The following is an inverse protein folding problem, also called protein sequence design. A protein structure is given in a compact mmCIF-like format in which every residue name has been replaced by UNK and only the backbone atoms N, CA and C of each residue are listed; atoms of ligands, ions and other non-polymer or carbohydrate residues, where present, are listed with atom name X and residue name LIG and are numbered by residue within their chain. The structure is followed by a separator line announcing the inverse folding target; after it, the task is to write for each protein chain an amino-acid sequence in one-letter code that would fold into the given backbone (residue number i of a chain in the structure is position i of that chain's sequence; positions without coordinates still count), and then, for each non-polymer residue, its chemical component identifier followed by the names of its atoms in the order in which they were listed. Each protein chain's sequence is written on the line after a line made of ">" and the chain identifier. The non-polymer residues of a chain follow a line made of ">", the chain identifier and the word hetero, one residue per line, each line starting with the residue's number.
data_IF_747756454677
#
_entry.id   IF_747756454677
#
_cell.length_a   1.000
_cell.length_b   1.000
_cell.length_c   1.000
_cell.angle_alpha   90.00
_cell.angle_beta   90.00
_cell.angle_gamma   90.00
#
_symmetry.space_group_name_H-M   'P 1'
#
loop_
_entity.id
_entity.type
_entity.pdbx_description
1 polymer ?
#
# COMPACT_ATOMS: atom_id res chain seq x y z
N UNK A 1 -22.08 3.54 5.08
CA UNK A 1 -22.03 2.71 6.34
C UNK A 1 -22.83 1.39 6.80
N UNK A 2 -23.07 0.50 6.67
CA UNK A 2 -24.06 -0.49 6.98
C UNK A 2 -23.34 -0.97 8.48
N UNK A 3 -24.00 -0.43 9.15
CA UNK A 3 -23.80 -0.90 10.70
C UNK A 3 -25.09 -1.91 10.90
N UNK A 4 -24.11 -3.70 11.23
CA UNK A 4 -25.15 -4.88 11.82
C UNK A 4 -24.60 -4.33 13.38
N UNK A 5 -25.69 -4.06 13.94
CA UNK A 5 -25.81 -4.37 15.91
C UNK A 5 -26.69 -5.71 15.72
N UNK A 6 -25.26 -6.17 16.58
CA UNK A 6 -25.81 -7.48 17.57
C UNK A 6 -25.04 -7.89 18.96
N UNK A 7 -25.88 -8.00 19.91
CA UNK A 7 -25.59 -7.83 21.30
C UNK A 7 -24.42 -9.65 21.01
N UNK A 8 -23.63 -9.87 22.11
CA UNK A 8 -22.86 -11.07 21.92
C UNK A 8 -22.44 -11.47 23.17
N UNK A 9 -23.10 -13.19 23.68
CA UNK A 9 -22.68 -13.65 24.79
C UNK A 9 -21.60 -13.97 25.03
N UNK A 10 -20.93 -14.03 24.25
CA UNK A 10 -19.93 -14.86 23.87
C UNK A 10 -18.17 -14.28 23.53
N UNK A 11 -17.32 -15.18 24.46
CA UNK A 11 -15.83 -14.22 24.26
C UNK A 11 -15.47 -14.75 23.04
N UNK A 12 -15.59 -16.15 22.10
CA UNK A 12 -15.03 -16.56 21.10
C UNK A 12 -15.95 -15.30 19.73
N UNK A 13 -15.15 -14.29 19.51
CA UNK A 13 -15.68 -13.61 18.08
C UNK A 13 -15.52 -14.22 16.34
N UNK A 14 -14.55 -15.28 16.23
CA UNK A 14 -14.82 -16.40 15.26
C UNK A 14 -15.44 -16.44 14.74
N UNK A 15 -16.98 -17.28 15.30
CA UNK A 15 -17.99 -17.44 14.22
C UNK A 15 -18.47 -15.99 13.62
N UNK A 16 -18.52 -15.24 14.60
CA UNK A 16 -19.04 -14.02 14.34
C UNK A 16 -18.19 -13.13 13.33
N UNK A 17 -17.01 -13.49 12.77
CA UNK A 17 -16.46 -12.48 11.68
C UNK A 17 -16.44 -13.36 10.72
N UNK A 18 -16.76 -14.46 10.65
CA UNK A 18 -17.03 -15.40 9.51
C UNK A 18 -18.37 -15.03 9.57
N UNK A 19 -18.83 -15.09 10.13
CA UNK A 19 -20.81 -14.75 9.62
C UNK A 19 -20.70 -13.34 8.96
N UNK A 20 -19.84 -12.12 9.77
CA UNK A 20 -20.66 -10.70 9.28
C UNK A 20 -19.67 -10.41 7.86
N UNK A 21 -18.10 -10.94 7.46
CA UNK A 21 -17.69 -11.04 6.18
C UNK A 21 -18.25 -11.85 5.35
N UNK A 22 -19.48 -13.26 5.39
CA UNK A 22 -19.92 -13.57 4.47
C UNK A 22 -21.63 -12.97 4.60
N UNK A 23 -22.00 -12.03 5.17
CA UNK A 23 -22.93 -11.14 4.79
C UNK A 23 -22.84 -10.18 3.91
N UNK A 24 -21.33 -8.92 4.16
CA UNK A 24 -21.03 -8.28 3.51
C UNK A 24 -21.30 -9.07 2.17
N UNK A 25 -20.14 -10.13 1.70
CA UNK A 25 -20.35 -10.92 0.51
C UNK A 25 -21.50 -11.30 -0.12
N UNK A 26 -22.06 -11.78 0.46
CA UNK A 26 -23.44 -12.17 0.16
C UNK A 26 -25.03 -11.33 -0.42
N UNK A 27 -24.87 -9.83 0.46
CA UNK A 27 -25.17 -8.79 -0.70
C UNK A 27 -25.21 -9.47 -1.98
N UNK A 28 -24.24 -9.82 -2.72
CA UNK A 28 -24.60 -9.78 -4.08
C UNK A 28 -25.71 -10.82 -4.62
N UNK A 29 -25.99 -11.87 -3.89
CA UNK A 29 -26.66 -12.94 -3.88
C UNK A 29 -28.52 -12.13 -3.65
N UNK A 30 -28.57 -11.54 -3.27
CA UNK A 30 -30.02 -10.86 -3.19
C UNK A 30 -30.30 -9.59 -3.97
N UNK A 31 -29.29 -8.61 -4.14
CA UNK A 31 -29.30 -7.79 -4.87
C UNK A 31 -29.09 -7.76 -6.57
N UNK A 32 -28.28 -8.98 -6.62
CA UNK A 32 -27.76 -9.61 -7.95
C UNK A 32 -26.58 -8.57 -8.33
N UNK A 33 -25.86 -9.69 -9.14
CA UNK A 33 -24.90 -8.57 -10.08
C UNK A 33 -24.97 -9.09 -11.64
N UNK A 34 -24.90 -7.67 -12.79
CA UNK A 34 -25.42 -7.86 -13.50
C UNK A 34 -24.28 -8.00 -14.63
N UNK A 35 -24.47 -8.97 -16.00
CA UNK A 35 -23.34 -8.88 -16.70
C UNK A 35 -21.79 -7.78 -16.49
N UNK A 36 -22.77 -6.76 -16.35
CA UNK A 36 -21.01 -5.41 -16.12
C UNK A 36 -21.31 -5.48 -14.61
N UNK A 37 -20.02 -6.30 -14.04
CA UNK A 37 -20.33 -6.49 -12.60
C UNK A 37 -19.56 -4.56 -12.25
N UNK A 38 -20.47 -3.78 -12.08
CA UNK A 38 -20.54 -2.36 -11.05
C UNK A 38 -21.20 -2.39 -9.74
N UNK A 39 -20.41 -1.62 -9.29
CA UNK A 39 -20.79 -1.08 -7.99
C UNK A 39 -22.08 -0.69 -7.97
N UNK A 40 -23.60 -1.09 -7.25
CA UNK A 40 -24.97 -0.08 -7.66
C UNK A 40 -25.28 -0.26 -6.01
N UNK A 41 -26.12 0.53 -5.73
CA UNK A 41 -26.88 0.50 -4.40
C UNK A 41 -27.07 -0.67 -3.70
N UNK A 42 -26.84 -1.07 -2.64
CA UNK A 42 -26.68 -2.36 -2.09
C UNK A 42 -25.79 -2.93 -2.25
N UNK A 43 -24.83 -3.18 -3.30
CA UNK A 43 -23.29 -3.40 -3.44
C UNK A 43 -22.30 -3.41 -2.78
N UNK A 44 -22.49 -2.32 -2.11
CA UNK A 44 -21.03 -1.37 -1.69
C UNK A 44 -20.13 -2.18 -0.77
N UNK A 45 -20.49 -3.23 0.04
CA UNK A 45 -19.73 -4.00 1.08
C UNK A 45 -19.20 -5.32 0.27
N UNK A 46 -20.18 -5.92 -0.82
CA UNK A 46 -19.78 -6.43 -1.68
C UNK A 46 -18.22 -6.26 -3.03
N UNK A 47 -19.20 -5.04 -3.33
CA UNK A 47 -18.19 -4.46 -4.34
C UNK A 47 -16.93 -3.46 -3.43
N UNK A 48 -16.70 -3.47 -1.92
CA UNK A 48 -15.23 -3.48 -1.62
C UNK A 48 -14.50 -4.71 -1.40
N UNK A 49 -15.18 -5.62 -1.01
CA UNK A 49 -14.40 -7.04 -0.86
C UNK A 49 -13.82 -7.71 -2.28
N UNK A 50 -14.73 -7.30 -3.11
CA UNK A 50 -14.78 -8.10 -4.86
C UNK A 50 -13.91 -7.08 -5.53
N UNK A 51 -13.30 -5.98 -5.34
CA UNK A 51 -12.89 -5.47 -6.08
C UNK A 51 -11.28 -5.52 -6.08
N UNK A 52 -11.28 -6.08 -7.83
CA UNK A 52 -10.08 -6.37 -8.34
C UNK A 52 -8.51 -5.77 -8.03
N UNK A 53 -8.72 -4.41 -7.95
CA UNK A 53 -8.06 -3.62 -7.87
C UNK A 53 -7.37 -3.71 -6.10
N UNK A 54 -8.54 -4.35 -5.28
CA UNK A 54 -7.87 -3.88 -4.23
C UNK A 54 -6.73 -5.48 -3.43
N UNK A 55 -5.21 -5.02 -3.18
CA UNK A 55 -4.83 -5.83 -2.99
C UNK A 55 -3.89 -6.06 -1.38
N UNK A 56 -4.66 -5.66 -0.43
CA UNK A 56 -4.75 -5.48 1.19
C UNK A 56 -5.79 -5.21 1.50
N UNK A 57 -5.77 -5.94 2.42
CA UNK A 57 -7.07 -6.41 3.86
C UNK A 57 -6.44 -6.22 5.27
N UNK A 58 -7.25 -4.91 6.00
CA UNK A 58 -7.02 -5.05 7.32
C UNK A 58 -8.28 -5.13 7.97
N UNK A 59 -8.25 -6.17 8.68
CA UNK A 59 -9.72 -6.46 9.88
C UNK A 59 -9.31 -5.98 11.42
N UNK A 60 -9.91 -5.46 11.92
CA UNK A 60 -10.07 -5.08 13.37
C UNK A 60 -11.73 -5.33 14.04
N UNK A 61 -11.84 -5.99 15.15
CA UNK A 61 -13.11 -6.11 15.71
C UNK A 61 -12.31 -5.94 17.42
N UNK A 62 -13.55 -5.15 18.01
CA UNK A 62 -13.71 -4.51 19.12
C UNK A 62 -15.25 -4.39 19.91
N UNK A 63 -15.12 -5.64 21.16
CA UNK A 63 -16.20 -5.54 21.95
C UNK A 63 -16.32 -4.05 22.66
N UNK A 64 -17.36 -3.20 22.38
CA UNK A 64 -18.22 -2.32 23.29
C UNK A 64 -19.43 -2.18 23.86
N UNK A 65 -19.23 -2.20 25.28
CA UNK A 65 -20.09 -2.66 26.22
C UNK A 65 -21.26 -3.55 25.55
N UNK A 66 -20.78 -4.41 25.00
CA UNK A 66 -21.67 -6.02 24.99
C UNK A 66 -21.77 -6.12 23.56
N UNK A 67 -21.56 -4.94 22.93
CA UNK A 67 -21.69 -4.94 21.51
C UNK A 67 -20.62 -4.78 20.56
N UNK A 68 -20.35 -6.02 19.90
CA UNK A 68 -19.07 -6.17 18.74
C UNK A 68 -19.14 -5.91 17.41
N UNK A 69 -17.84 -4.32 17.47
CA UNK A 69 -17.72 -3.94 16.02
C UNK A 69 -16.74 -4.37 15.24
N UNK A 70 -17.04 -4.55 14.21
CA UNK A 70 -15.92 -5.01 13.02
C UNK A 70 -15.95 -4.31 11.91
N UNK A 71 -14.52 -4.09 12.10
CA UNK A 71 -14.27 -2.94 10.66
C UNK A 71 -13.03 -3.89 10.01
N UNK A 72 -13.58 -3.80 8.65
CA UNK A 72 -12.36 -4.54 7.78
C UNK A 72 -12.22 -3.18 6.54
N UNK A 73 -10.72 -2.79 6.57
CA UNK A 73 -10.20 -1.45 5.32
C UNK A 73 -9.36 -2.09 4.55
N UNK A 74 -10.08 -2.33 3.31
CA UNK A 74 -9.57 -2.88 2.05
C UNK A 74 -8.57 -1.43 1.51
N UNK A 75 -7.06 -1.87 1.28
CA UNK A 75 -6.20 -1.06 0.87
C UNK A 75 -6.82 -1.07 -1.53
N UNK A 76 -6.69 0.41 -1.52
CA UNK A 76 -7.40 1.16 -2.46
C UNK A 76 -8.77 1.62 -2.34
N UNK A 77 -8.98 2.61 -2.74
CA UNK A 77 -10.78 3.27 -3.02
C UNK A 77 -11.43 2.51 -3.26
N UNK A 78 -12.32 1.74 -2.58
CA UNK A 78 -13.58 0.94 -2.95
C UNK A 78 -14.54 1.54 -3.91
N UNK A 79 -14.85 0.56 -5.28
CA UNK A 79 -15.35 1.73 -6.68
C UNK A 79 -16.47 2.19 -6.25
N UNK A 80 -16.59 3.34 -6.49
CA UNK A 80 -17.74 4.23 -5.93
C UNK A 80 -19.13 3.14 -7.22
N UNK A 81 -19.78 4.08 -6.71
CA UNK A 81 -21.21 3.75 -7.99
C UNK A 81 -21.24 3.91 -9.23
N UNK A 82 -20.96 2.93 -10.25
CA UNK A 82 -21.16 2.21 -11.50
C UNK A 82 -19.85 2.46 -12.29
N UNK A 83 -19.05 2.59 -10.96
CA UNK A 83 -17.62 1.95 -11.33
C UNK A 83 -17.77 0.20 -11.17
N UNK A 84 -16.51 -0.28 -12.28
CA UNK A 84 -16.34 -1.72 -12.27
C UNK A 84 -15.57 -2.16 -10.84
N UNK A 85 -16.50 -3.31 -10.16
CA UNK A 85 -15.69 -3.69 -9.36
C UNK A 85 -14.49 -4.75 -9.91
N UNK A 86 -14.87 -5.19 -11.26
CA UNK A 86 -13.75 -6.48 -11.30
C UNK A 86 -14.13 -6.62 -13.65
N UNK A 87 -12.99 -6.83 -14.15
CA UNK A 87 -13.37 -7.50 -15.06
C UNK A 87 -13.77 -8.82 -15.49
N UNK A 88 -14.29 -9.10 -16.43
CA UNK A 88 -15.39 -10.21 -16.53
C UNK A 88 -14.41 -11.27 -16.92
N UNK A 89 -13.74 -12.32 -16.72
CA UNK A 89 -12.68 -13.18 -17.21
C UNK A 89 -12.49 -14.52 -16.44
N UNK A 90 -11.48 -15.59 -17.54
CA UNK A 90 -10.66 -16.25 -16.21
C UNK A 90 -9.89 -15.80 -15.51
N UNK A 91 -9.62 -16.52 -14.74
CA UNK A 91 -8.41 -16.26 -13.52
C UNK A 91 -7.23 -16.71 -13.83
N UNK A 92 -6.30 -16.19 -13.52
CA UNK A 92 -4.89 -16.10 -13.79
C UNK A 92 -4.27 -17.49 -14.18
N UNK A 93 -3.88 -17.83 -14.93
CA UNK A 93 -2.78 -19.29 -15.26
C UNK A 93 -1.37 -18.44 -14.83
N UNK A 94 -0.81 -17.49 -15.57
CA UNK A 94 0.05 -17.22 -15.40
C UNK A 94 0.18 -16.18 -15.41
N UNK A 95 1.88 -15.30 -14.80
CA UNK A 95 2.18 -14.20 -14.43
C UNK A 95 1.49 -13.10 -15.80
N UNK A 96 1.95 -13.64 -17.01
CA UNK A 96 1.38 -12.95 -17.86
C UNK A 96 -0.47 -12.49 -17.97
N UNK A 97 -1.06 -13.05 -17.27
CA UNK A 97 -2.09 -12.73 -17.34
C UNK A 97 -2.90 -11.64 -16.16
N UNK A 98 -1.71 -11.48 -15.43
CA UNK A 98 -1.76 -10.46 -14.25
C UNK A 98 -1.51 -8.92 -14.44
N UNK A 99 -1.97 -8.19 -15.43
CA UNK A 99 -1.46 -6.94 -15.84
C UNK A 99 -1.52 -6.04 -14.81
N UNK A 100 -2.48 -6.23 -13.96
CA UNK A 100 -2.61 -4.43 -13.32
C UNK A 100 -1.47 -3.83 -12.69
N UNK A 101 -0.59 -4.56 -11.87
CA UNK A 101 0.57 -4.52 -11.16
C UNK A 101 1.71 -4.87 -12.00
N UNK A 102 2.84 -4.12 -12.05
CA UNK A 102 4.32 -4.56 -13.03
C UNK A 102 4.56 -5.78 -11.82
N UNK A 103 5.31 -6.81 -12.31
CA UNK A 103 6.01 -7.65 -11.34
C UNK A 103 4.89 -8.75 -10.67
N UNK A 104 3.70 -8.57 -10.82
CA UNK A 104 2.79 -9.95 -10.59
C UNK A 104 3.13 -10.94 -10.96
N UNK A 105 2.93 -11.92 -10.04
CA UNK A 105 2.67 -13.35 -10.50
C UNK A 105 1.23 -13.89 -10.21
N UNK A 106 1.01 -15.28 -10.94
CA UNK A 106 -0.46 -15.95 -10.48
C UNK A 106 -0.33 -16.90 -9.61
N UNK A 107 -0.82 -16.93 -8.48
CA UNK A 107 -1.11 -18.02 -7.28
C UNK A 107 -2.41 -19.47 -8.87
N UNK A 108 -1.75 -20.24 -9.06
CA UNK A 108 -2.12 -21.10 -9.55
C UNK A 108 -3.09 -21.97 -8.87
N UNK A 109 -2.86 -22.11 -7.49
CA UNK A 109 -4.18 -23.10 -6.92
C UNK A 109 -5.36 -21.97 -6.88
N UNK A 110 -5.45 -20.86 -6.62
CA UNK A 110 -6.45 -20.10 -6.47
C UNK A 110 -7.23 -19.22 -7.87
N UNK A 111 -6.21 -19.76 -8.85
CA UNK A 111 -6.59 -18.65 -9.50
C UNK A 111 -6.34 -17.09 -9.61
N UNK A 112 -5.81 -16.29 -8.42
CA UNK A 112 -5.66 -15.00 -7.93
C UNK A 112 -4.40 -14.46 -8.54
N UNK A 113 -4.25 -13.68 -9.12
CA UNK A 113 -3.04 -12.60 -8.92
C UNK A 113 -2.32 -12.14 -7.13
N UNK A 114 -1.39 -12.38 -7.49
CA UNK A 114 -0.30 -11.83 -6.46
C UNK A 114 0.09 -10.78 -6.82
N UNK A 115 -0.17 -9.58 -6.39
CA UNK A 115 0.62 -7.88 -6.43
C UNK A 115 1.87 -8.02 -6.36
N UNK A 116 2.39 -7.63 -7.31
CA UNK A 116 4.37 -7.34 -7.35
C UNK A 116 4.26 -5.44 -6.95
N UNK A 117 4.85 -4.93 -7.24
CA UNK A 117 4.96 -3.57 -7.18
C UNK A 117 4.12 -3.17 -7.57
N UNK A 118 3.48 -1.89 -6.67
CA UNK A 118 2.22 -1.22 -6.98
C UNK A 118 2.81 -0.22 -7.65
N UNK A 119 2.13 0.07 -9.05
CA UNK A 119 2.36 1.21 -10.13
C UNK A 119 1.77 2.25 -9.75
N UNK A 120 1.77 3.24 -9.56
CA UNK A 120 0.46 3.95 -9.13
C UNK A 120 0.03 4.56 -10.48
N UNK A 121 1.09 4.58 -11.36
CA UNK A 121 0.79 5.43 -12.65
C UNK A 121 -0.61 4.65 -13.51
N UNK A 122 -0.88 3.06 -13.46
CA UNK A 122 -1.88 2.15 -13.70
C UNK A 122 -2.52 2.49 -13.68
N UNK A 123 -3.23 3.84 -13.94
CA UNK A 123 -4.54 3.94 -14.36
C UNK A 123 -4.80 4.88 -15.19
N UNK A 124 -5.24 4.17 -16.46
CA UNK A 124 -5.64 4.30 -17.75
C UNK A 124 -5.23 3.30 -18.59
N UNK A 125 -6.61 2.08 -18.59
CA UNK A 125 -6.90 1.39 -19.94
C UNK A 125 -8.18 1.63 -19.97
N UNK A 126 -8.38 2.26 -20.84
CA UNK A 126 -9.94 2.39 -21.78
C UNK A 126 -10.08 1.44 -22.04
N UNK A 127 -11.94 1.60 -21.69
CA UNK A 127 -12.88 0.52 -22.16
C UNK A 127 -12.06 -0.11 -22.91
N UNK A 128 -12.36 -1.59 -23.55
CA UNK A 128 -12.47 -1.98 -24.74
C UNK A 128 -13.60 -2.03 -25.36
N UNK A 129 -13.90 -1.54 -26.42
CA UNK A 129 -15.18 -1.57 -27.42
C UNK A 129 -15.23 -2.78 -28.26
N UNK A 130 -16.39 -3.48 -27.79
CA UNK A 130 -16.90 -4.89 -28.42
C UNK A 130 -16.27 -5.33 -29.98
N UNK A 131 -15.65 -6.11 -30.02
CA UNK A 131 -15.08 -6.49 -31.08
C UNK A 131 -16.63 -7.16 -32.39
N UNK A 132 -16.76 -6.46 -33.80
CA UNK A 132 -17.78 -6.80 -34.77
C UNK A 132 -16.85 -8.02 -36.06
N UNK A 133 -17.78 -9.15 -35.64
CA UNK A 133 -17.03 -10.25 -36.30
C UNK A 133 -17.46 -9.96 -38.19
N UNK A 134 -16.61 -10.04 -39.06
CA UNK A 134 -16.40 -11.76 -39.63
C UNK A 134 -14.95 -11.98 -40.34
N UNK A 135 -15.35 -13.29 -40.33
CA UNK A 135 -15.01 -14.30 -41.86
C UNK A 135 -13.30 -15.10 -41.60
N UNK A 136 -13.30 -16.19 -41.44
CA UNK A 136 -12.83 -17.22 -41.87
C UNK A 136 -10.99 -17.65 -42.74
N UNK A 137 -10.53 -17.94 -42.24
CA UNK A 137 -9.61 -19.21 -42.99
C UNK A 137 -8.75 -19.51 -44.22
N UNK A 138 -7.73 -20.49 -44.27
CA UNK A 138 -7.29 -21.32 -43.38
C UNK A 138 -6.44 -21.71 -44.22
N UNK A 139 -5.48 -22.58 -43.55
CA UNK A 139 -3.66 -23.39 -43.53
C UNK A 139 -2.69 -23.12 -43.19
N UNK A 140 -1.20 -23.81 -42.53
CA UNK A 140 -1.37 -25.62 -42.44
C UNK A 140 -0.07 -25.80 -41.57
N UNK A 141 -0.44 -26.27 -40.52
CA UNK A 141 0.31 -28.16 -40.99
C UNK A 141 1.72 -27.73 -40.42
N UNK A 142 2.56 -28.49 -39.19
CA UNK A 142 3.44 -29.13 -39.73
C UNK A 142 4.07 -29.06 -38.20
N UNK A 143 4.01 -30.66 -37.07
CA UNK A 143 4.73 -31.74 -37.13
C UNK A 143 6.15 -31.49 -37.57
N UNK A 144 7.09 -31.56 -36.31
CA UNK A 144 7.71 -32.63 -36.13
C UNK A 144 8.24 -33.02 -34.57
N UNK A 145 8.05 -34.31 -34.40
CA UNK A 145 8.92 -34.79 -32.81
C UNK A 145 10.56 -35.41 -33.25
N UNK A 146 11.15 -35.41 -32.16
CA UNK A 146 11.89 -36.30 -31.36
C UNK A 146 12.13 -35.79 -29.86
N UNK A 147 12.02 -37.04 -28.70
CA UNK A 147 12.26 -38.06 -28.58
C UNK A 147 13.56 -38.04 -27.55
N UNK A 148 13.05 -38.42 -26.65
CA UNK A 148 14.23 -39.05 -25.00
C UNK A 148 15.31 -39.01 -25.28
N UNK A 149 15.60 -38.82 -23.69
CA UNK A 149 16.43 -39.96 -22.90
C UNK A 149 16.33 -40.26 -21.59
N UNK A 150 16.04 -40.94 -21.05
CA UNK A 150 15.67 -41.39 -19.86
C UNK A 150 17.02 -41.61 -19.09
N UNK A 151 16.54 -41.13 -17.70
CA UNK A 151 17.52 -41.08 -16.40
C UNK A 151 17.54 -40.80 -14.87
N UNK A 152 16.89 -41.56 -14.33
CA UNK A 152 15.94 -42.39 -12.98
C UNK A 152 16.82 -42.57 -12.00
N UNK A 153 17.05 -41.68 -10.66
CA UNK A 153 17.72 -42.08 -10.10
C UNK A 153 16.77 -41.76 -8.71
N UNK A 154 16.43 -42.64 -7.41
CA UNK A 154 15.40 -42.64 -6.42
C UNK A 154 15.98 -40.91 -5.14
N UNK A 155 14.50 -40.98 -4.38
CA UNK A 155 13.92 -40.10 -4.01
C UNK A 155 15.24 -40.17 -2.58
N UNK A 156 15.52 -38.70 -2.43
CA UNK A 156 16.10 -38.26 -0.84
C UNK A 156 14.78 -36.91 -0.17
N UNK A 157 14.53 -37.69 0.80
CA UNK A 157 13.44 -36.93 1.52
C UNK A 157 14.06 -35.64 2.00
N UNK A 158 13.67 -34.87 1.62
CA UNK A 158 13.68 -33.26 2.24
C UNK A 158 12.78 -32.80 3.20
N UNK A 159 12.65 -33.41 4.75
CA UNK A 159 11.85 -32.41 5.44
C UNK A 159 11.51 -31.25 5.19
N UNK A 160 10.36 -31.02 4.82
CA UNK A 160 9.51 -29.05 4.80
C UNK A 160 9.48 -29.11 6.35
N UNK A 161 10.55 -27.96 6.44
CA UNK A 161 10.64 -27.07 7.56
C UNK A 161 9.37 -25.93 7.59
N UNK A 162 8.61 -26.62 8.27
CA UNK A 162 7.03 -25.73 8.44
C UNK A 162 7.97 -24.76 8.88
N UNK A 163 6.73 -23.58 8.37
CA UNK A 163 6.90 -21.85 8.55
C UNK A 163 5.88 -22.15 9.78
N UNK A 164 6.77 -21.64 11.26
CA UNK A 164 6.24 -21.72 11.95
C UNK A 164 4.97 -20.16 11.93
N UNK A 165 3.79 -20.47 12.15
CA UNK A 165 3.15 -19.61 12.31
C UNK A 165 3.40 -18.79 13.53
N UNK A 166 3.53 -17.29 13.88
CA UNK A 166 3.26 -16.42 14.70
C UNK A 166 2.55 -16.56 15.85
N UNK A 167 2.91 -17.03 16.83
CA UNK A 167 1.58 -17.20 17.58
C UNK A 167 1.67 -15.70 19.24
N UNK A 168 1.44 -15.03 18.14
CA UNK A 168 1.66 -13.83 19.37
C UNK A 168 0.42 -13.22 19.63
N UNK A 169 0.07 -13.03 21.11
CA UNK A 169 -1.17 -12.32 21.55
C UNK A 169 -1.42 -11.23 20.92
N UNK A 170 -2.85 -10.74 21.35
CA UNK A 170 -3.29 -9.47 20.92
C UNK A 170 -2.49 -8.45 21.82
N UNK A 171 -1.70 -7.75 21.82
CA UNK A 171 -1.09 -7.24 22.64
C UNK A 171 0.18 -6.95 22.52
N UNK A 172 0.81 -8.24 22.05
CA UNK A 172 2.31 -7.97 22.16
C UNK A 172 3.06 -7.14 20.50
N UNK A 173 4.03 -6.18 20.57
CA UNK A 173 4.66 -6.01 19.32
C UNK A 173 6.01 -5.68 19.25
N UNK A 174 6.19 -6.64 17.82
CA UNK A 174 7.84 -6.33 17.78
C UNK A 174 8.62 -5.84 17.24
N UNK A 175 8.19 -4.50 16.44
CA UNK A 175 8.81 -3.87 15.88
C UNK A 175 8.93 -2.52 17.00
N UNK A 176 8.14 -2.12 17.98
CA UNK A 176 8.44 -0.92 19.54
C UNK A 176 7.75 -2.19 20.53
N UNK A 177 8.35 -3.04 21.18
CA UNK A 177 7.82 -3.94 22.24
C UNK A 177 7.19 -2.77 23.73
N UNK A 178 7.81 -1.75 23.77
CA UNK A 178 7.19 -0.51 24.48
C UNK A 178 6.33 0.56 24.03
N UNK A 179 6.00 0.55 22.84
CA UNK A 179 4.60 1.27 22.22
C UNK A 179 3.50 0.67 22.14
N UNK A 180 3.46 -0.50 22.47
CA UNK A 180 2.55 -1.10 22.03
C UNK A 180 0.72 -0.74 22.35
N UNK A 181 0.79 0.60 23.63
CA UNK A 181 -0.04 1.36 23.29
C UNK A 181 -0.30 2.37 22.93
N UNK A 182 0.90 2.64 21.66
CA UNK A 182 0.26 3.88 20.66
C UNK A 182 -0.11 2.97 19.40
N UNK A 183 0.35 1.99 19.19
CA UNK A 183 0.00 1.62 17.57
C UNK A 183 0.67 0.00 17.60
N UNK A 184 0.22 -0.63 16.75
CA UNK A 184 0.38 -2.19 16.34
C UNK A 184 1.26 -2.16 15.52
N UNK A 185 2.28 -3.01 15.15
CA UNK A 185 2.71 -3.71 14.28
C UNK A 185 2.32 -3.48 12.63
N UNK A 186 1.02 -4.09 12.68
CA UNK A 186 0.31 -3.62 11.48
C UNK A 186 0.06 -1.92 10.97
N UNK A 187 -0.08 -1.26 11.92
CA UNK A 187 0.05 -0.11 11.36
C UNK A 187 1.29 0.64 11.12
N UNK A 188 2.18 0.15 11.78
CA UNK A 188 3.55 0.55 11.66
C UNK A 188 4.31 0.32 10.10
N UNK A 189 4.04 -1.12 10.00
CA UNK A 189 4.11 -1.55 8.51
C UNK A 189 3.46 -0.94 7.45
N UNK A 190 2.27 -0.19 7.72
CA UNK A 190 1.43 0.35 6.86
C UNK A 190 2.25 1.55 6.01
N UNK A 191 2.91 2.49 7.14
CA UNK A 191 3.39 3.46 7.32
C UNK A 191 5.05 3.32 6.65
N UNK A 192 5.67 2.50 7.02
CA UNK A 192 6.43 2.06 6.55
C UNK A 192 6.99 1.44 5.35
N UNK A 193 5.66 0.84 4.46
CA UNK A 193 5.74 0.10 3.54
C UNK A 193 5.70 1.49 2.43
N UNK A 194 4.36 2.36 2.40
CA UNK A 194 4.12 3.39 1.77
C UNK A 194 5.27 4.23 1.42
N UNK A 195 5.86 4.49 2.20
CA UNK A 195 7.19 5.82 2.58
C UNK A 195 8.17 4.88 1.65
N UNK A 196 8.89 3.71 1.87
CA UNK A 196 9.35 2.93 1.07
C UNK A 196 9.43 2.71 -0.33
N UNK A 197 8.03 2.18 -0.72
CA UNK A 197 7.24 1.67 -2.22
C UNK A 197 7.31 3.38 -2.64
N UNK A 198 7.19 4.49 -2.06
CA UNK A 198 6.98 6.12 -2.72
C UNK A 198 8.60 6.13 -3.17
N UNK A 199 9.68 5.94 -2.06
CA UNK A 199 10.85 6.15 -2.00
C UNK A 199 11.42 5.31 -3.12
N UNK A 200 11.08 3.98 -3.31
CA UNK A 200 11.52 3.16 -4.32
C UNK A 200 11.26 3.69 -6.00
N UNK A 201 10.10 4.16 -5.82
CA UNK A 201 9.09 4.85 -7.20
C UNK A 201 9.78 5.83 -7.44
N UNK A 202 9.85 6.77 -6.88
CA UNK A 202 10.79 7.67 -7.19
C UNK A 202 12.35 7.57 -7.38
N UNK A 203 13.04 6.64 -6.63
CA UNK A 203 14.46 6.36 -7.13
C UNK A 203 14.81 5.92 -8.47
N UNK A 204 13.58 5.12 -8.79
CA UNK A 204 13.50 4.18 -10.23
C UNK A 204 13.10 5.05 -11.59
N UNK A 205 12.56 6.21 -10.94
CA UNK A 205 11.94 7.16 -12.02
C UNK A 205 10.74 6.80 -12.36
N UNK A 206 9.73 6.36 -11.34
CA UNK A 206 8.30 5.38 -11.99
C UNK A 206 7.45 7.01 -11.62
N UNK A 207 7.82 8.08 -10.94
CA UNK A 207 6.93 9.38 -10.63
C UNK A 207 6.80 10.32 -11.37
N UNK A 208 5.38 10.80 -11.62
CA UNK A 208 5.74 11.89 -12.30
C UNK A 208 5.88 13.42 -11.76
N UNK A 209 6.37 14.03 -12.26
CA UNK A 209 6.51 15.53 -11.46
C UNK A 209 5.31 16.62 -12.24
N UNK A 210 4.62 17.12 -11.66
CA UNK A 210 3.92 17.80 -12.00
C UNK A 210 3.72 19.19 -12.51
N UNK A 211 5.17 19.82 -12.34
CA UNK A 211 6.01 20.66 -13.06
C UNK A 211 6.30 20.21 -14.50
N UNK A 212 6.28 19.46 -14.78
CA UNK A 212 7.37 19.11 -15.89
C UNK A 212 6.08 18.33 -16.93
N UNK A 213 4.84 17.40 -16.16
CA UNK A 213 4.45 16.56 -16.73
C UNK A 213 5.07 15.21 -17.08
N UNK A 214 6.53 15.09 -16.46
CA UNK A 214 7.27 13.85 -16.71
C UNK A 214 7.66 12.98 -15.93
N UNK A 215 8.51 12.23 -16.18
CA UNK A 215 8.73 11.21 -14.88
C UNK A 215 10.33 12.49 -14.10
N UNK A 216 9.77 12.56 -13.07
CA UNK A 216 10.94 12.76 -12.20
C UNK A 216 12.33 12.47 -12.50
N UNK A 217 13.56 13.13 -12.17
CA UNK A 217 14.92 11.95 -12.14
C UNK A 217 14.85 11.38 -11.30
N UNK A 218 15.86 10.06 -11.44
CA UNK A 218 15.82 9.30 -10.49
C UNK A 218 16.78 9.68 -9.21
N UNK A 219 16.71 8.57 -8.37
CA UNK A 219 17.43 9.34 -7.25
C UNK A 219 18.44 8.06 -6.97
N UNK A 220 20.03 8.62 -6.92
CA UNK A 220 20.88 7.43 -7.09
C UNK A 220 21.38 6.85 -5.81
N UNK A 221 20.92 7.05 -4.82
CA UNK A 221 21.47 6.62 -2.96
C UNK A 221 20.16 7.14 -2.28
N UNK A 222 18.95 6.97 -2.63
CA UNK A 222 17.77 7.13 -1.84
C UNK A 222 17.59 5.85 -0.82
N UNK A 223 17.62 6.24 0.60
CA UNK A 223 18.30 5.27 1.79
C UNK A 223 16.81 4.77 1.86
N UNK A 224 16.77 3.28 2.05
CA UNK A 224 15.58 2.66 2.53
C UNK A 224 15.15 3.34 4.30
N UNK A 225 13.97 3.54 4.26
CA UNK A 225 13.73 4.20 5.52
C UNK A 225 13.45 2.68 6.60
N UNK A 226 13.80 2.42 8.46
CA UNK A 226 13.33 2.06 9.02
C UNK A 226 12.68 2.42 10.10
N UNK A 227 11.56 1.78 10.79
CA UNK A 227 10.93 2.43 11.61
C UNK A 227 11.26 2.66 13.13
N UNK A 228 11.36 3.65 13.86
CA UNK A 228 11.84 4.22 14.57
C UNK A 228 10.94 4.42 16.00
N UNK A 229 11.06 3.62 16.95
CA UNK A 229 10.10 3.47 18.25
C UNK A 229 9.96 5.32 19.23
N UNK A 230 11.30 5.82 19.10
CA UNK A 230 11.35 7.10 19.54
C UNK A 230 10.58 8.01 19.03
N UNK A 231 10.83 8.29 17.68
CA UNK A 231 10.13 8.89 16.63
C UNK A 231 8.29 9.02 16.53
N UNK A 232 8.12 7.81 16.60
CA UNK A 232 6.84 7.25 17.11
C UNK A 232 6.37 8.05 18.26
N UNK A 233 7.12 7.27 19.21
CA UNK A 233 6.96 8.32 20.64
C UNK A 233 6.78 9.72 20.29
N UNK A 234 7.55 10.31 19.88
CA UNK A 234 7.55 11.76 20.00
C UNK A 234 6.36 12.02 18.64
N UNK A 235 6.15 11.54 17.67
CA UNK A 235 4.98 12.03 16.51
C UNK A 235 3.34 11.38 17.57
N UNK A 236 3.10 10.39 19.01
CA UNK A 236 2.51 10.48 19.45
C UNK A 236 2.11 11.87 20.62
N UNK A 237 3.04 12.15 20.80
CA UNK A 237 3.02 12.97 21.93
C UNK A 237 2.44 14.34 21.28
N UNK A 238 2.34 14.48 19.87
CA UNK A 238 2.13 15.39 19.23
C UNK A 238 0.40 15.43 19.19
N UNK A 239 0.59 14.23 18.08
CA UNK A 239 -1.04 13.50 18.33
C UNK A 239 -2.17 13.60 18.98
N UNK A 240 -1.62 13.76 19.98
CA UNK A 240 -2.56 13.54 20.94
C UNK A 240 -2.91 15.08 22.04
N UNK A 241 -2.32 16.02 21.44
CA UNK A 241 -2.51 17.08 21.66
C UNK A 241 -3.97 17.65 21.42
N UNK A 242 -4.16 17.30 19.68
CA UNK A 242 -5.50 17.33 19.21
C UNK A 242 -5.15 19.01 18.43
N UNK A 243 -4.28 19.28 18.51
CA UNK A 243 -3.91 20.87 17.75
C UNK A 243 -3.90 20.72 16.14
N UNK A 244 -4.29 21.25 15.24
CA UNK A 244 -4.65 21.42 13.79
C UNK A 244 -3.35 22.37 13.46
N UNK A 245 -2.21 22.13 13.96
CA UNK A 245 -1.23 22.81 13.89
C UNK A 245 0.43 21.88 14.00
N UNK A 246 1.46 22.64 13.54
CA UNK A 246 2.60 21.44 13.16
C UNK A 246 3.21 22.02 14.89
N UNK A 247 4.29 20.84 15.38
CA UNK A 247 4.32 20.30 17.28
C UNK A 247 5.65 21.66 17.09
N UNK A 248 6.42 21.62 15.92
CA UNK A 248 7.88 22.47 16.34
C UNK A 248 8.41 21.94 16.79
N UNK A 249 8.73 20.86 16.96
CA UNK A 249 9.55 19.72 17.81
C UNK A 249 10.69 19.94 17.27
N UNK A 250 12.20 20.43 18.15
CA UNK A 250 13.05 20.85 17.66
C UNK A 250 14.15 19.00 17.84
N UNK A 251 14.32 19.13 16.21
CA UNK A 251 15.45 18.13 15.82
C UNK A 251 14.51 16.84 14.83
N UNK A 252 13.11 17.32 15.11
CA UNK A 252 12.86 16.57 14.18
C UNK A 252 12.14 16.95 12.65
N UNK A 253 11.89 16.82 11.94
CA UNK A 253 11.32 16.96 10.68
C UNK A 253 9.51 16.45 10.64
N UNK A 254 8.62 16.96 10.33
CA UNK A 254 7.22 16.63 10.59
C UNK A 254 6.43 16.53 9.42
N UNK A 255 5.65 15.58 9.18
CA UNK A 255 4.39 15.43 8.43
C UNK A 255 3.53 15.20 9.49
N UNK A 256 2.11 16.43 8.76
CA UNK A 256 1.09 15.97 9.73
C UNK A 256 -0.50 16.13 8.63
N UNK A 257 -1.52 14.93 9.12
CA UNK A 257 -2.71 15.24 8.34
C UNK A 257 -4.09 15.37 9.21
N UNK A 258 -5.02 16.06 8.99
CA UNK A 258 -5.77 15.98 10.00
C UNK A 258 -6.65 15.03 9.15
N UNK A 259 -7.41 14.63 9.59
CA UNK A 259 -8.57 13.72 9.02
C UNK A 259 -10.52 14.13 9.27
N UNK A 260 -11.04 14.30 8.73
CA UNK A 260 -12.54 14.60 9.24
C UNK A 260 -12.81 12.82 10.29
N UNK A 261 -13.66 12.63 11.68
CA UNK A 261 -13.90 11.76 12.16
C UNK A 261 -15.07 10.33 11.65
N UNK A 262 -14.27 10.59 10.68
CA UNK A 262 -14.79 9.27 9.70
C UNK A 262 -13.90 8.48 9.12
N UNK A 263 -13.46 7.38 9.74
CA UNK A 263 -12.42 6.05 9.94
C UNK A 263 -11.10 6.58 9.83
N UNK A 264 -10.55 5.77 10.36
CA UNK A 264 -8.81 6.33 9.98
C UNK A 264 -8.14 5.86 8.81
N UNK A 265 -8.57 6.94 7.80
CA UNK A 265 -7.79 7.15 6.74
C UNK A 265 -6.10 6.90 6.29
N UNK A 266 -5.79 5.78 6.11
CA UNK A 266 -4.16 5.70 6.25
C UNK A 266 -3.25 6.17 4.84
N UNK A 267 -4.46 7.16 4.42
CA UNK A 267 -3.74 7.47 2.82
C UNK A 267 -3.08 9.15 3.19
N UNK A 268 -2.83 9.32 4.49
CA UNK A 268 -1.71 10.16 5.02
C UNK A 268 -0.65 10.37 4.16
N UNK A 269 0.43 9.22 4.04
CA UNK A 269 1.39 8.85 3.17
C UNK A 269 1.38 9.18 2.02
N UNK A 270 -0.36 8.79 1.47
CA UNK A 270 -0.36 9.20 -0.24
C UNK A 270 -0.58 10.34 -0.77
N UNK A 271 -1.41 11.30 0.52
CA UNK A 271 -1.56 12.76 -0.07
C UNK A 271 -0.64 13.45 0.74
N UNK A 272 0.64 13.14 1.03
CA UNK A 272 1.69 13.53 1.37
C UNK A 272 2.69 13.97 0.26
N UNK A 273 2.51 12.75 -0.54
CA UNK A 273 3.47 12.31 -1.35
C UNK A 273 3.16 12.66 -3.26
N UNK A 274 1.59 12.66 -2.91
CA UNK A 274 0.86 13.36 -4.00
C UNK A 274 1.27 14.90 -4.36
N UNK A 275 1.70 15.67 -3.32
CA UNK A 275 2.17 17.22 -3.83
C UNK A 275 3.49 17.26 -4.66
N UNK A 276 4.53 16.13 -5.25
CA UNK A 276 4.99 16.02 -6.52
C UNK A 276 4.18 16.02 -7.69
N UNK A 277 3.29 15.03 -7.93
CA UNK A 277 2.43 15.22 -8.52
C UNK A 277 1.33 15.90 -9.06
N UNK A 278 0.93 16.98 -8.26
CA UNK A 278 0.24 18.04 -8.62
C UNK A 278 0.72 18.93 -8.15
N UNK A 279 1.84 19.67 -7.71
CA UNK A 279 2.31 21.15 -7.54
C UNK A 279 3.81 20.92 -8.51
N UNK A 280 4.44 19.86 -8.30
CA UNK A 280 5.64 19.49 -8.63
C UNK A 280 6.82 20.41 -8.24
N UNK A 281 7.83 20.42 -8.95
CA UNK A 281 9.24 21.22 -8.67
C UNK A 281 10.14 20.84 -9.89
N UNK A 282 10.93 22.11 -10.00
CA UNK A 282 12.20 22.10 -10.68
C UNK A 282 13.23 21.27 -10.49
N UNK A 283 13.62 20.47 -11.40
CA UNK A 283 15.21 19.45 -11.43
C UNK A 283 15.61 20.12 -12.51
N UNK A 284 16.13 20.96 -13.12
CA UNK A 284 17.03 21.50 -13.63
C UNK A 284 17.91 21.79 -12.37
N UNK A 285 17.65 22.41 -11.54
CA UNK A 285 18.99 23.24 -10.64
C UNK A 285 18.56 22.44 -9.51
N UNK A 286 19.02 21.34 -9.50
CA UNK A 286 19.47 20.15 -8.43
C UNK A 286 18.30 20.20 -6.81
N UNK A 287 16.91 19.80 -7.97
CA UNK A 287 15.60 19.57 -6.99
C UNK A 287 15.77 20.30 -5.80
N UNK A 288 15.78 21.41 -5.52
CA UNK A 288 15.96 22.40 -4.34
C UNK A 288 14.21 22.34 -3.89
N UNK A 289 14.70 21.70 -2.48
CA UNK A 289 13.58 22.11 -1.52
C UNK A 289 13.24 23.78 -1.37
N UNK A 290 11.95 24.49 -1.07
CA UNK A 290 11.48 25.40 -0.85
C UNK A 290 10.19 25.30 -0.30
N UNK A 291 9.97 25.23 0.61
CA UNK A 291 8.20 25.60 1.39
C UNK A 291 7.16 26.57 0.31
N UNK A 292 7.21 27.58 -0.35
CA UNK A 292 6.64 28.10 -0.95
C UNK A 292 6.24 27.67 -2.32
N UNK A 293 6.78 26.35 -2.55
CA UNK A 293 6.44 25.19 -3.69
C UNK A 293 5.32 24.68 -3.37
N UNK A 294 4.73 24.33 -2.00
CA UNK A 294 3.69 23.77 -1.49
C UNK A 294 4.67 22.41 -1.15
N UNK A 295 5.39 21.79 -1.53
CA UNK A 295 5.74 20.49 -1.75
C UNK A 295 6.63 19.94 -0.46
N UNK A 296 6.49 20.73 0.72
CA UNK A 296 7.29 20.04 2.45
C UNK A 296 7.21 18.46 2.86
N UNK A 297 5.48 18.36 2.35
CA UNK A 297 5.11 17.08 2.98
C UNK A 297 6.04 15.70 1.90
N UNK A 298 5.75 15.99 1.24
CA UNK A 298 6.75 15.60 -0.15
C UNK A 298 8.24 15.03 -0.46
N UNK A 299 8.75 16.95 0.34
CA UNK A 299 10.54 16.71 0.12
C UNK A 299 10.72 15.69 1.31
N UNK A 300 9.89 15.91 3.03
CA UNK A 300 10.45 15.07 4.02
C UNK A 300 10.52 13.53 3.65
N UNK A 301 9.41 13.76 3.16
CA UNK A 301 9.35 11.73 2.50
C UNK A 301 10.60 11.42 2.04
N UNK A 302 10.84 12.25 0.61
CA UNK A 302 11.75 12.03 -0.29
C UNK A 302 13.45 12.04 0.03
N UNK A 303 13.37 12.98 1.27
CA UNK A 303 14.86 13.25 1.16
C UNK A 303 15.56 12.01 1.67
N UNK A 304 16.76 12.13 0.23
CA UNK A 304 17.87 10.55 0.00
C UNK A 304 18.71 10.60 1.66
N UNK A 305 18.94 11.13 2.68
CA UNK A 305 20.03 10.71 3.55
C UNK A 305 19.10 10.59 4.85
N UNK A 306 17.08 11.15 4.95
CA UNK A 306 16.91 10.26 6.15
C UNK A 306 17.02 8.43 6.40
N UNK A 307 17.03 8.33 7.39
CA UNK A 307 17.28 7.03 7.73
C UNK A 307 16.30 6.15 8.20
N UNK A 308 15.49 6.97 9.09
CA UNK A 308 14.43 6.38 10.24
C UNK A 308 13.32 7.63 10.60
N UNK A 309 12.03 6.88 10.68
CA UNK A 309 10.87 7.53 10.82
C UNK A 309 10.28 6.87 12.06
N UNK A 310 8.97 7.62 12.45
CA UNK A 310 7.98 6.87 13.28
C UNK A 310 6.85 8.16 13.13
N UNK A 311 5.67 7.39 13.32
CA UNK A 311 4.60 7.91 12.70
C UNK A 311 3.35 7.34 14.45
N UNK A 312 2.49 8.38 14.07
CA UNK A 312 1.34 7.91 15.24
C UNK A 312 -0.24 8.53 14.58
N UNK A 313 -1.40 8.07 14.83
CA UNK A 313 -2.56 8.42 14.56
C UNK A 313 -2.89 8.81 16.12
N UNK A 314 -3.86 9.67 16.05
CA UNK A 314 -4.68 10.15 17.67
C UNK A 314 -5.87 10.43 16.89
N UNK A 315 -7.15 9.61 17.60
CA UNK A 315 -8.49 9.99 17.50
C UNK A 315 -9.01 11.28 18.66
N UNK A 316 -8.97 12.46 18.06
CA UNK A 316 -9.16 13.70 18.85
C UNK A 316 -10.76 13.94 18.34
N UNK A 317 -11.71 14.33 19.19
CA UNK A 317 -13.28 14.73 19.22
C UNK A 317 -13.93 15.11 17.89
N UNK A 318 -12.89 15.74 17.18
CA UNK A 318 -13.68 16.45 15.62
C UNK A 318 -13.08 15.85 14.45
N UNK A 319 -11.97 15.43 15.02
CA UNK A 319 -11.04 15.00 13.82
C UNK A 319 -9.54 13.89 14.03
N UNK A 320 -9.70 12.97 13.63
CA UNK A 320 -7.71 12.49 13.38
C UNK A 320 -6.73 12.97 13.15
N UNK A 321 -5.75 12.83 14.01
CA UNK A 321 -4.65 13.63 14.11
C UNK A 321 -3.44 12.88 13.49
N UNK A 322 -2.86 12.61 12.30
CA UNK A 322 -1.93 11.34 11.51
C UNK A 322 -0.51 12.41 11.53
N UNK A 323 0.19 12.08 12.48
CA UNK A 323 1.73 12.84 12.32
C UNK A 323 2.97 12.02 12.21
N UNK A 324 4.15 12.05 11.46
CA UNK A 324 5.29 11.20 11.31
C UNK A 324 6.56 12.11 11.41
N UNK A 325 7.21 11.36 12.10
CA UNK A 325 8.46 12.67 12.52
C UNK A 325 9.38 11.78 12.19
N UNK A 326 10.74 12.38 11.38
CA UNK A 326 11.82 11.81 10.86
C UNK A 326 13.17 12.47 11.44
N UNK A 327 13.75 11.68 11.27
CA UNK A 327 15.47 11.43 12.20
C UNK A 327 16.12 12.60 11.14
N UNK A 328 15.78 13.98 10.71
CA UNK A 328 16.06 14.79 9.58
C UNK A 328 15.73 14.79 8.06
N UNK A 329 16.20 15.82 7.41
CA UNK A 329 15.56 16.11 6.31
C UNK A 329 14.41 17.24 6.27
N UNK A 330 13.87 17.31 4.62
CA UNK A 330 13.55 19.02 4.44
C UNK A 330 13.60 20.27 5.00
N UNK A 331 15.03 20.21 5.13
CA UNK A 331 15.88 22.15 5.20
C UNK A 331 15.69 22.71 4.24
N UNK A 332 14.95 23.49 4.33
CA UNK A 332 14.67 24.91 3.32
C UNK A 332 16.29 25.11 2.74
N UNK A 333 16.16 25.33 1.27
CA UNK A 333 17.35 25.38 0.37
C UNK A 333 18.36 24.44 0.39
N UNK A 334 17.63 23.10 1.24
CA UNK A 334 18.51 22.04 0.73
C UNK A 334 18.12 21.17 -0.76
N UNK A 335 18.97 20.68 -0.99
CA UNK A 335 18.31 19.66 -1.86
C UNK A 335 17.96 17.88 -1.23
N UNK A 336 16.46 17.83 -1.88
CA UNK A 336 15.71 16.67 -1.54
C UNK A 336 16.60 15.52 -1.85
N UNK A 337 16.62 14.95 -2.79
CA UNK A 337 17.46 13.87 -2.92
C UNK A 337 18.58 13.97 -4.44
N UNK A 338 19.89 13.28 -4.27
CA UNK A 338 21.04 13.64 -5.05
C UNK A 338 20.37 12.74 -6.48
N UNK A 339 20.05 13.49 -7.49
CA UNK A 339 19.98 13.24 -9.08
C UNK A 339 20.82 12.30 -9.75
N UNK A 340 20.38 10.73 -10.21
CA UNK A 340 20.83 9.95 -10.90
C UNK A 340 20.97 8.33 -10.78
N UNK A 341 21.72 7.64 -12.03
CA UNK A 341 20.71 6.43 -11.82
C UNK A 341 20.71 5.68 -10.27
N UNK A 342 19.49 4.97 -10.54
CA UNK A 342 19.24 4.56 -8.83
C UNK A 342 20.12 3.63 -8.74
N UNK A 343 20.15 3.58 -7.29
CA UNK A 343 21.65 2.70 -6.73
C UNK A 343 22.90 3.04 -7.17
N UNK A 344 23.53 3.96 -8.17
CA UNK A 344 24.42 4.13 -7.82
C UNK A 344 25.54 4.75 -7.67
N UNK A 345 24.91 5.72 -6.16
CA UNK A 345 25.65 6.20 -5.25
C UNK A 345 25.47 5.14 -4.34
N UNK A 346 25.01 4.01 -3.69
CA UNK A 346 24.24 2.99 -2.59
C UNK A 346 25.89 2.93 -1.65
N UNK A 347 26.63 2.71 -2.81
CA UNK A 347 28.66 2.04 -1.85
C UNK A 347 28.99 3.50 -1.68
N UNK A 348 28.51 4.83 -1.64
CA UNK A 348 29.15 5.66 -0.65
C UNK A 348 28.66 6.14 0.55
N UNK A 349 27.61 4.81 0.63
CA UNK A 349 26.73 5.08 2.01
C UNK A 349 26.75 3.76 2.87
N UNK A 350 28.40 3.38 3.23
CA UNK A 350 28.63 2.62 4.70
C UNK A 350 28.23 1.38 3.66
N UNK A 351 28.44 -0.02 4.09
CA UNK A 351 28.15 -1.06 3.63
C UNK A 351 27.00 -1.12 3.28
N UNK A 352 26.23 -0.15 2.49
CA UNK A 352 24.66 -0.59 1.59
C UNK A 352 24.88 -1.65 0.72
N UNK A 353 23.86 -2.09 0.30
CA UNK A 353 23.65 -2.82 -0.81
C UNK A 353 22.36 -2.28 -1.82
N UNK A 354 22.07 -2.36 -3.06
CA UNK A 354 21.02 -2.12 -3.73
C UNK A 354 19.66 -2.86 -3.43
N UNK A 355 18.78 -2.28 -3.35
CA UNK A 355 17.44 -3.09 -3.10
C UNK A 355 16.41 -2.61 -3.51
N UNK A 356 15.57 -2.60 -5.10
CA UNK A 356 14.53 -1.91 -5.54
C UNK A 356 15.02 -0.41 -5.49
N UNK A 357 16.07 -0.51 -6.07
CA UNK A 357 16.00 1.17 -6.25
C UNK A 357 16.76 2.40 -5.08
N UNK A 358 16.61 1.58 -3.40
CA UNK A 358 16.97 1.59 -2.40
C UNK A 358 18.24 1.42 -1.54
N UNK A 359 18.97 2.20 -0.85
CA UNK A 359 19.99 1.48 -0.50
C UNK A 359 19.75 1.07 0.91
N UNK A 360 20.16 -0.11 1.22
CA UNK A 360 19.51 -0.54 2.85
C UNK A 360 21.08 -0.56 2.96
N UNK A 361 20.91 -0.23 4.21
CA UNK A 361 22.42 -0.13 5.33
C UNK A 361 22.39 -1.11 5.98
#
# INVERSE_FOLDING_TARGET
>A
MQQFLQTLTTCNPKPFFKETVKNWWDVVRTEGLDANPVNKDGLESFAALAHAKATRIGCAQKNCNGVLYLACAIFDKAPEKNQPIYEVGKGCTAATDCTTFAGSRCNTGTNLCVAGYIDPAATTSTAPTSPTTPTASPTTTDTTASTSTTGSTAPTTITASGSTMSTVPPGETTICPNNGHISTDAIRNIYLDLHNLHRSNLARGLVTNGFTHAPARQASKMIKLKYNCTAETSAFAWAQQCKDEDSHTQGVSENRYTFPNRNLDMTASNRWWEEITTKGMSQEDLNIFYSRLGVSHYARMAWDSTQSFGCAAFKCPNFINAVCHYNGGGVEGGQIYKMGPACRRCSTIGASRCEEGLCVL
#
